data_IF_075910329389
#
_entry.id   IF_075910329389
#
_cell.length_a   1.000
_cell.length_b   1.000
_cell.length_c   1.000
_cell.angle_alpha   90.00
_cell.angle_beta   90.00
_cell.angle_gamma   90.00
#
_symmetry.space_group_name_H-M   'P 1'
#
loop_
_entity.id
_entity.type
_entity.pdbx_description
1 polymer ?
#
# COMPACT_ATOMS: atom_id res chain seq x y z
N UNK A 1 -42.49 2.76 -25.93
CA UNK A 1 -42.45 3.10 -24.49
C UNK A 1 -41.47 3.78 -23.91
N UNK A 2 -41.33 5.12 -23.85
CA UNK A 2 -40.49 6.37 -23.36
C UNK A 2 -39.61 5.73 -22.57
N UNK A 3 -38.44 6.18 -22.98
CA UNK A 3 -37.57 7.48 -23.28
C UNK A 3 -36.78 8.48 -22.51
N UNK A 4 -35.28 8.27 -22.79
CA UNK A 4 -34.55 9.59 -22.29
C UNK A 4 -33.29 9.25 -22.67
N UNK A 5 -32.46 9.97 -23.88
CA UNK A 5 -32.43 10.93 -24.23
C UNK A 5 -30.70 12.00 -23.26
N UNK A 6 -29.84 11.47 -24.38
CA UNK A 6 -28.34 11.87 -24.65
C UNK A 6 -28.50 13.01 -25.34
N UNK A 7 -28.35 14.43 -25.18
CA UNK A 7 -28.16 15.75 -25.66
C UNK A 7 -26.50 15.17 -26.33
N UNK A 8 -26.44 15.55 -27.79
CA UNK A 8 -24.69 15.98 -28.04
C UNK A 8 -24.34 17.32 -27.90
N UNK A 9 -23.14 17.42 -27.33
CA UNK A 9 -22.37 18.49 -27.37
C UNK A 9 -21.39 19.06 -29.28
N UNK A 10 -22.47 20.34 -29.52
CA UNK A 10 -21.66 20.07 -30.49
C UNK A 10 -19.70 20.86 -30.88
N UNK A 11 -19.33 20.42 -31.61
CA UNK A 11 -17.70 21.19 -31.87
C UNK A 11 -17.33 21.73 -32.32
N UNK A 12 -16.63 22.83 -32.02
CA UNK A 12 -16.01 23.75 -32.33
C UNK A 12 -15.86 25.37 -31.52
N UNK A 13 -14.79 25.56 -30.63
CA UNK A 13 -14.48 27.00 -30.76
C UNK A 13 -13.26 27.12 -30.51
N UNK A 14 -12.24 28.18 -31.20
CA UNK A 14 -11.05 28.32 -30.98
C UNK A 14 -10.60 28.72 -29.59
N UNK A 15 -9.26 28.22 -29.58
CA UNK A 15 -8.03 29.24 -28.52
C UNK A 15 -7.71 30.52 -29.25
N UNK A 16 -7.73 31.65 -28.15
CA UNK A 16 -7.26 33.00 -28.29
C UNK A 16 -6.14 33.23 -26.94
N UNK A 17 -4.60 33.15 -27.36
CA UNK A 17 -3.59 33.77 -26.50
C UNK A 17 -3.77 34.73 -26.90
N UNK A 18 -3.93 35.47 -25.15
CA UNK A 18 -2.44 36.69 -25.13
C UNK A 18 -2.82 37.48 -23.66
N UNK A 19 -2.13 37.89 -22.73
CA UNK A 19 -2.73 39.11 -22.14
C UNK A 19 -2.35 39.22 -20.62
N UNK A 20 -1.16 39.66 -20.28
CA UNK A 20 -0.49 40.13 -19.07
C UNK A 20 -1.83 40.69 -18.28
N UNK A 21 -1.26 40.36 -16.58
CA UNK A 21 -1.29 41.16 -15.99
C UNK A 21 -2.44 41.83 -14.85
N UNK A 22 -2.97 41.13 -13.51
CA UNK A 22 -2.96 41.90 -12.92
C UNK A 22 -3.59 41.19 -11.06
N UNK A 23 -2.62 42.03 -10.50
CA UNK A 23 -2.76 41.81 -8.61
C UNK A 23 -3.63 41.49 -7.77
N UNK A 24 -2.54 40.21 -7.49
CA UNK A 24 -3.61 40.14 -5.46
C UNK A 24 -4.48 41.21 -5.32
N UNK A 25 -5.46 40.72 -4.53
CA UNK A 25 -6.38 41.00 -3.54
C UNK A 25 -5.99 40.33 -2.22
N UNK A 26 -6.03 40.91 -1.38
CA UNK A 26 -5.49 40.27 0.10
C UNK A 26 -7.17 40.49 0.45
N UNK A 27 -7.40 39.18 0.99
CA UNK A 27 -8.55 38.90 2.37
C UNK A 27 -7.89 38.74 3.33
N UNK A 28 -8.28 40.31 4.10
CA UNK A 28 -8.52 40.10 5.21
C UNK A 28 -9.57 40.10 6.12
N UNK A 29 -9.29 38.63 6.66
CA UNK A 29 -10.92 38.99 7.84
C UNK A 29 -10.42 39.32 8.87
N UNK A 30 -11.20 39.79 9.39
CA UNK A 30 -11.30 40.74 10.88
C UNK A 30 -12.33 39.52 11.93
N UNK A 31 -11.15 39.24 12.52
CA UNK A 31 -11.88 38.57 13.81
C UNK A 31 -12.62 39.96 14.63
N UNK A 32 -13.82 39.70 15.15
CA UNK A 32 -14.62 40.10 16.16
C UNK A 32 -14.23 39.49 17.38
N UNK A 33 -13.85 40.57 18.47
CA UNK A 33 -13.67 40.11 19.63
C UNK A 33 -14.90 39.51 20.45
N UNK A 34 -15.35 38.46 21.17
CA UNK A 34 -16.58 38.38 22.40
C UNK A 34 -15.65 38.21 23.48
N UNK A 35 -16.54 39.38 24.45
CA UNK A 35 -15.89 38.73 25.60
C UNK A 35 -16.33 37.88 26.53
N UNK A 36 -15.64 37.15 27.45
CA UNK A 36 -16.19 37.10 28.92
C UNK A 36 -16.66 35.56 29.00
N UNK A 37 -15.83 34.75 29.38
CA UNK A 37 -16.74 33.55 30.68
C UNK A 37 -15.08 32.83 31.09
N UNK A 38 -14.90 33.21 32.30
CA UNK A 38 -13.61 32.40 33.54
C UNK A 38 -13.57 31.11 33.56
N UNK A 39 -12.54 30.62 32.77
CA UNK A 39 -12.25 29.48 32.79
C UNK A 39 -11.57 28.98 34.30
N UNK A 40 -12.00 28.43 35.14
CA UNK A 40 -11.52 27.85 36.11
C UNK A 40 -10.56 26.57 35.99
N UNK A 41 -9.23 27.07 36.60
CA UNK A 41 -8.35 26.09 36.48
C UNK A 41 -8.86 24.79 37.31
N UNK A 42 -8.63 23.53 36.96
CA UNK A 42 -8.32 22.36 37.77
C UNK A 42 -6.69 22.01 38.13
N UNK A 43 -6.78 21.42 39.50
CA UNK A 43 -4.75 21.23 39.77
C UNK A 43 -4.62 19.96 39.08
N UNK A 44 -3.81 20.26 38.69
CA UNK A 44 -2.93 18.85 37.89
C UNK A 44 -2.37 17.62 39.03
N UNK A 45 -3.05 16.59 38.69
CA UNK A 45 -2.49 15.50 39.90
C UNK A 45 -0.73 15.03 39.02
N UNK A 46 0.33 14.86 40.48
CA UNK A 46 1.81 14.59 39.91
C UNK A 46 1.85 12.59 39.52
N UNK A 47 2.21 13.38 38.46
CA UNK A 47 2.93 11.82 37.16
C UNK A 47 4.06 10.73 38.71
N UNK A 48 3.31 9.73 38.44
CA UNK A 48 4.33 9.02 39.43
C UNK A 48 5.37 8.36 38.35
N UNK A 49 6.62 8.60 38.30
CA UNK A 49 7.65 8.28 37.24
C UNK A 49 7.76 6.57 38.24
N UNK A 50 7.53 5.63 36.57
CA UNK A 50 7.65 4.25 36.93
C UNK A 50 9.21 4.14 36.48
N UNK A 51 10.16 3.74 37.60
CA UNK A 51 11.40 2.95 37.36
C UNK A 51 11.62 2.42 36.12
N UNK A 52 12.28 2.18 35.11
CA UNK A 52 12.79 0.82 34.57
C UNK A 52 13.50 -0.23 34.87
N UNK A 53 12.40 -1.41 34.78
CA UNK A 53 12.88 -2.79 35.06
C UNK A 53 14.78 -2.79 34.89
N UNK A 54 15.57 -3.53 35.88
CA UNK A 54 16.44 -4.22 35.19
C UNK A 54 16.51 -5.03 34.83
N UNK A 55 17.46 -4.96 33.53
CA UNK A 55 17.64 -6.05 32.61
C UNK A 55 18.45 -6.91 33.25
N UNK A 56 18.15 -8.33 33.65
CA UNK A 56 19.01 -9.52 33.39
C UNK A 56 19.28 -10.07 31.77
N UNK A 57 20.58 -10.47 31.66
CA UNK A 57 20.87 -10.97 30.77
C UNK A 57 20.56 -12.45 30.88
N UNK A 58 19.99 -13.11 30.64
CA UNK A 58 19.72 -14.84 30.18
C UNK A 58 20.22 -14.95 28.45
N UNK A 59 21.07 -15.89 28.87
CA UNK A 59 21.71 -16.54 27.64
C UNK A 59 20.69 -17.72 27.63
N UNK A 60 19.92 -17.87 26.43
CA UNK A 60 18.89 -18.92 26.13
C UNK A 60 18.41 -18.47 24.83
N UNK A 61 18.47 -20.06 23.66
CA UNK A 61 17.84 -19.62 22.62
C UNK A 61 16.49 -19.86 22.54
N UNK A 62 15.65 -18.89 22.96
CA UNK A 62 14.40 -18.93 23.14
C UNK A 62 13.59 -17.87 21.51
N UNK A 63 12.73 -18.02 21.16
CA UNK A 63 11.91 -17.46 20.26
C UNK A 63 11.47 -15.84 20.40
N UNK A 64 12.26 -14.79 19.72
CA UNK A 64 12.45 -13.53 20.52
C UNK A 64 10.62 -13.11 20.23
N UNK A 65 9.63 -12.26 20.81
CA UNK A 65 8.68 -11.82 20.44
C UNK A 65 8.96 -10.94 19.45
N UNK A 66 7.55 -10.51 17.98
CA UNK A 66 7.92 -9.94 17.58
C UNK A 66 8.56 -8.30 17.28
N UNK A 67 7.49 -7.78 18.97
CA UNK A 67 7.95 -6.67 19.37
C UNK A 67 9.25 -6.23 19.31
N UNK A 68 10.17 -7.10 19.94
CA UNK A 68 11.63 -7.39 20.51
C UNK A 68 12.36 -7.39 19.03
N UNK A 69 11.71 -8.21 17.82
CA UNK A 69 12.39 -7.91 16.97
C UNK A 69 12.64 -6.33 16.13
N UNK A 70 11.52 -6.09 16.32
CA UNK A 70 11.26 -4.70 15.53
C UNK A 70 12.26 -3.51 16.41
N UNK A 71 12.14 -3.59 17.74
CA UNK A 71 13.34 -2.46 18.50
C UNK A 71 14.88 -2.79 18.01
N UNK A 72 14.90 -4.59 17.93
CA UNK A 72 16.60 -4.83 17.36
C UNK A 72 17.18 -4.03 15.84
N UNK A 73 15.76 -3.75 15.15
CA UNK A 73 16.09 -3.59 14.09
C UNK A 73 16.28 -2.05 13.59
N UNK A 74 15.37 -1.12 14.20
CA UNK A 74 15.65 -0.12 14.29
C UNK A 74 17.20 0.29 15.37
N UNK A 75 17.48 -0.04 16.13
CA UNK A 75 18.34 -0.34 16.58
C UNK A 75 19.75 -0.04 15.92
N UNK A 76 19.77 -1.36 14.54
CA UNK A 76 21.21 -1.32 14.24
C UNK A 76 21.06 -0.05 13.71
N UNK A 77 19.99 1.13 13.50
CA UNK A 77 20.55 2.23 12.48
C UNK A 77 20.91 3.56 13.29
N UNK A 78 20.58 3.03 14.61
CA UNK A 78 21.02 3.96 15.72
C UNK A 78 22.03 4.92 15.89
N UNK A 79 23.03 4.64 14.74
CA UNK A 79 24.51 5.26 14.84
C UNK A 79 23.97 6.47 13.59
N UNK A 80 24.83 6.15 12.47
CA UNK A 80 24.60 7.50 11.31
C UNK A 80 23.53 6.49 10.54
N UNK A 81 22.34 7.94 10.59
CA UNK A 81 21.01 7.81 9.73
C UNK A 81 21.18 8.18 8.38
N UNK A 82 22.64 8.82 8.15
CA UNK A 82 22.72 9.47 6.95
C UNK A 82 23.54 9.09 5.94
N UNK A 83 24.44 7.38 5.95
CA UNK A 83 25.27 7.16 5.33
C UNK A 83 24.40 6.23 4.46
N UNK A 84 24.56 6.31 3.35
CA UNK A 84 23.84 5.21 2.20
C UNK A 84 25.17 4.43 1.63
N UNK A 85 24.08 3.08 1.46
CA UNK A 85 24.97 1.70 1.54
C UNK A 85 25.58 1.74 0.33
N UNK A 86 26.88 1.29 -0.38
CA UNK A 86 26.68 1.04 -1.79
C UNK A 86 25.90 -0.12 -2.44
N UNK A 87 24.75 0.22 -3.38
CA UNK A 87 23.73 -0.97 -3.73
C UNK A 87 24.58 -1.58 -4.96
N UNK A 88 24.44 -2.53 -5.33
CA UNK A 88 24.30 -3.76 -6.26
C UNK A 88 23.30 -3.22 -7.36
N UNK A 89 23.91 -2.60 -8.62
CA UNK A 89 23.02 -2.29 -9.31
C UNK A 89 22.13 -3.05 -9.88
N UNK A 90 22.32 -4.21 -9.78
CA UNK A 90 21.57 -5.46 -10.53
C UNK A 90 20.14 -6.16 -9.33
N UNK A 91 19.57 -5.14 -9.19
CA UNK A 91 18.06 -5.00 -8.56
C UNK A 91 17.35 -6.52 -8.71
N UNK A 92 17.38 -7.38 -9.95
CA UNK A 92 16.57 -8.72 -10.28
C UNK A 92 17.12 -9.59 -9.48
N UNK A 93 18.72 -9.58 -8.99
CA UNK A 93 19.42 -10.45 -8.65
C UNK A 93 19.56 -10.53 -7.08
N UNK A 94 18.76 -9.34 -6.21
CA UNK A 94 18.98 -8.85 -4.67
C UNK A 94 17.14 -8.49 -4.34
N UNK A 95 16.38 -9.34 -5.09
CA UNK A 95 15.02 -9.07 -4.75
C UNK A 95 14.72 -9.70 -3.88
N UNK A 96 15.07 -10.93 -3.03
CA UNK A 96 15.16 -11.80 -2.23
C UNK A 96 13.65 -12.70 -2.69
N UNK A 97 13.11 -12.78 -1.69
CA UNK A 97 11.43 -13.65 -2.16
C UNK A 97 11.13 -12.91 -3.33
N UNK A 98 10.44 -11.68 -3.62
CA UNK A 98 10.43 -11.03 -4.77
C UNK A 98 10.70 -11.43 -5.96
N UNK A 99 11.93 -12.20 -6.12
CA UNK A 99 12.67 -12.22 -7.12
C UNK A 99 11.80 -13.18 -7.88
N UNK A 100 10.73 -14.26 -7.50
CA UNK A 100 10.21 -15.08 -8.39
C UNK A 100 9.08 -14.51 -9.18
N UNK A 101 8.56 -13.11 -8.63
CA UNK A 101 7.38 -12.40 -8.80
C UNK A 101 7.45 -11.11 -9.87
N UNK A 102 9.14 -11.16 -10.34
CA UNK A 102 9.31 -9.99 -11.37
C UNK A 102 9.07 -10.71 -12.85
N UNK A 103 8.24 -9.94 -13.66
CA UNK A 103 7.42 -10.33 -15.37
C UNK A 103 6.47 -9.52 -15.16
N UNK A 104 5.84 -9.93 -16.58
CA UNK A 104 4.60 -9.52 -16.72
C UNK A 104 3.09 -11.02 -16.56
N UNK A 105 2.81 -11.28 -15.59
CA UNK A 105 1.67 -12.14 -15.57
C UNK A 105 0.34 -12.01 -16.12
N UNK A 106 -0.60 -12.89 -16.10
CA UNK A 106 -1.80 -12.74 -16.02
C UNK A 106 -2.81 -14.04 -15.05
N UNK A 107 -3.41 -13.36 -14.86
CA UNK A 107 -4.59 -14.43 -13.77
C UNK A 107 -5.93 -14.92 -14.36
N UNK A 108 -6.54 -15.98 -14.63
CA UNK A 108 -7.39 -16.24 -14.52
C UNK A 108 -8.47 -17.09 -14.06
N UNK A 109 -8.09 -17.43 -13.44
CA UNK A 109 -8.61 -18.43 -11.99
C UNK A 109 -8.84 -17.43 -10.79
N UNK A 110 -9.62 -16.47 -11.27
CA UNK A 110 -9.42 -15.62 -9.83
C UNK A 110 -11.04 -15.75 -9.14
N UNK A 111 -11.71 -15.36 -8.14
CA UNK A 111 -12.58 -15.28 -7.11
C UNK A 111 -12.75 -13.91 -6.57
N UNK A 112 -13.52 -12.88 -6.47
CA UNK A 112 -13.61 -12.16 -5.65
C UNK A 112 -14.80 -12.25 -4.98
N UNK A 113 -15.02 -11.83 -4.00
CA UNK A 113 -16.38 -12.21 -2.64
C UNK A 113 -16.27 -10.41 -2.60
N UNK A 114 -17.40 -9.84 -2.81
CA UNK A 114 -17.38 -8.44 -2.99
C UNK A 114 -19.01 -8.03 -2.35
N UNK A 115 -18.79 -6.91 -1.41
CA UNK A 115 -20.54 -6.34 -1.21
C UNK A 115 -21.60 -6.28 -2.57
N UNK A 116 -22.52 -6.64 -2.00
CA UNK A 116 -24.09 -6.64 -3.12
C UNK A 116 -25.05 -5.78 -2.12
N UNK A 117 -26.24 -4.88 -2.96
CA UNK A 117 -26.92 -4.69 -2.49
C UNK A 117 -27.65 -5.49 -1.65
N UNK A 118 -27.64 -6.76 -2.14
CA UNK A 118 -28.55 -8.24 -1.59
C UNK A 118 -27.51 -9.06 -0.08
N UNK A 119 -26.59 -8.60 -0.24
CA UNK A 119 -25.54 -9.50 0.10
C UNK A 119 -24.39 -9.79 -0.37
N UNK A 120 -23.23 -10.63 0.07
CA UNK A 120 -21.86 -10.43 -0.58
C UNK A 120 -22.24 -11.62 -2.32
N UNK A 121 -21.14 -10.93 -2.92
CA UNK A 121 -21.51 -11.60 -4.34
C UNK A 121 -20.00 -11.96 -4.66
N UNK A 122 -20.50 -13.38 -5.61
CA UNK A 122 -18.80 -13.81 -6.10
C UNK A 122 -18.82 -13.34 -7.69
N UNK A 123 -17.50 -12.93 -7.86
CA UNK A 123 -17.08 -12.33 -9.39
C UNK A 123 -15.67 -12.85 -9.32
N UNK A 124 -15.72 -13.26 -10.82
CA UNK A 124 -14.66 -13.88 -11.89
C UNK A 124 -14.24 -12.68 -12.27
N UNK A 125 -12.79 -12.32 -12.38
CA UNK A 125 -11.95 -11.79 -13.11
C UNK A 125 -10.82 -12.13 -13.84
N UNK A 126 -10.16 -11.00 -15.15
CA UNK A 126 -9.22 -10.94 -15.50
C UNK A 126 -7.72 -10.65 -14.84
N UNK A 127 -7.05 -10.71 -14.70
CA UNK A 127 -5.84 -9.57 -14.00
C UNK A 127 -5.09 -9.84 -14.91
N UNK A 128 -4.32 -8.84 -15.30
CA UNK A 128 -2.74 -8.46 -15.86
C UNK A 128 -1.85 -7.81 -15.05
N UNK A 129 -0.75 -8.08 -14.36
CA UNK A 129 0.21 -7.31 -13.94
C UNK A 129 1.61 -7.26 -13.98
N UNK A 130 1.72 -6.70 -14.32
CA UNK A 130 3.29 -6.17 -14.73
C UNK A 130 4.00 -6.02 -13.40
N UNK A 131 5.47 -6.28 -12.76
CA UNK A 131 6.19 -6.19 -12.02
C UNK A 131 7.78 -6.20 -12.61
N UNK A 132 7.87 -5.21 -12.79
CA UNK A 132 9.24 -4.54 -12.91
C UNK A 132 10.46 -4.04 -12.45
N UNK A 133 11.38 -4.60 -12.50
CA UNK A 133 12.97 -4.15 -11.35
C UNK A 133 12.86 -2.80 -11.56
N UNK A 134 12.81 -1.71 -10.07
CA UNK A 134 13.17 -0.44 -10.13
C UNK A 134 14.85 -0.72 -9.76
N UNK A 135 15.89 0.62 -9.94
CA UNK A 135 16.71 0.63 -9.49
C UNK A 135 16.96 0.97 -7.38
N UNK A 136 17.78 0.41 -7.25
CA UNK A 136 17.88 0.43 -5.38
C UNK A 136 17.57 1.81 -4.87
N UNK A 137 17.00 1.65 -3.50
CA UNK A 137 16.65 2.67 -3.01
C UNK A 137 17.55 2.70 -1.54
N UNK A 138 17.89 4.11 -1.37
CA UNK A 138 18.47 3.74 -0.07
C UNK A 138 17.71 5.27 0.89
N UNK A 139 17.43 5.04 2.61
CA UNK A 139 17.20 5.83 2.89
C UNK A 139 17.89 5.80 4.20
N UNK A 140 19.41 6.59 4.18
CA UNK A 140 20.81 6.78 5.01
C UNK A 140 21.22 5.11 4.79
N UNK A 141 20.66 4.42 5.53
CA UNK A 141 21.93 3.16 6.18
C UNK A 141 20.88 2.18 5.65
N UNK A 142 19.35 2.39 5.10
CA UNK A 142 18.72 1.20 5.12
C UNK A 142 18.57 1.15 3.27
N UNK A 143 18.76 0.06 2.67
CA UNK A 143 18.82 -0.37 1.45
C UNK A 143 17.56 -1.24 0.95
N UNK A 144 16.84 -0.88 -0.08
CA UNK A 144 15.68 -1.54 -0.59
C UNK A 144 15.74 -2.04 -2.10
N UNK A 145 15.82 -2.94 -2.44
CA UNK A 145 15.25 -3.67 -3.93
C UNK A 145 14.00 -3.77 -3.98
N UNK A 146 13.55 -3.05 -5.57
CA UNK A 146 11.97 -3.27 -5.54
C UNK A 146 11.55 -3.72 -7.12
N UNK A 147 10.08 -3.84 -6.84
CA UNK A 147 9.66 -4.27 -8.17
C UNK A 147 8.33 -2.48 -8.18
N UNK A 148 8.57 -2.19 -9.21
CA UNK A 148 7.49 -1.00 -9.29
C UNK A 148 5.99 -2.14 -10.22
N UNK A 149 5.26 -2.20 -9.80
CA UNK A 149 4.21 -3.14 -10.28
C UNK A 149 2.84 -2.02 -11.14
N UNK A 150 1.68 -2.29 -11.67
CA UNK A 150 0.61 -1.77 -12.85
C UNK A 150 -0.10 -3.01 -12.56
N UNK A 151 -1.20 -3.52 -11.80
CA UNK A 151 -2.23 -4.11 -11.94
C UNK A 151 -3.30 -3.92 -13.31
N UNK A 152 -3.83 -4.74 -13.46
CA UNK A 152 -5.53 -4.18 -14.17
C UNK A 152 -6.47 -5.48 -13.99
N UNK A 153 -7.22 -5.23 -13.92
CA UNK A 153 -8.62 -6.05 -13.77
C UNK A 153 -9.64 -5.79 -14.75
N UNK A 154 -10.21 -7.05 -15.17
CA UNK A 154 -11.38 -6.85 -16.05
C UNK A 154 -12.30 -7.72 -15.77
N UNK A 155 -14.19 -7.80 -15.92
CA UNK A 155 -14.42 -8.88 -16.03
C UNK A 155 -14.44 -9.57 -16.96
N UNK A 156 -14.68 -10.99 -16.82
CA UNK A 156 -14.80 -11.70 -18.73
C UNK A 156 -15.67 -11.21 -19.09
N UNK A 157 -15.05 -10.95 -20.93
CA UNK A 157 -15.66 -10.76 -21.94
C UNK A 157 -15.66 -9.14 -21.88
N UNK A 158 -15.75 -8.22 -21.06
CA UNK A 158 -15.82 -7.11 -20.50
C UNK A 158 -14.21 -6.03 -21.00
N UNK A 159 -14.10 -4.96 -21.96
CA UNK A 159 -13.10 -4.54 -21.96
C UNK A 159 -12.90 -3.26 -20.53
N UNK A 160 -13.99 -2.74 -20.15
CA UNK A 160 -14.13 -1.64 -18.93
C UNK A 160 -12.78 -2.41 -17.94
N UNK A 161 -12.12 -1.57 -17.58
CA UNK A 161 -11.42 -1.86 -15.99
C UNK A 161 -12.10 -1.90 -15.07
N UNK A 162 -12.35 -3.03 -14.03
CA UNK A 162 -13.01 -3.08 -12.79
C UNK A 162 -12.17 -2.71 -11.67
N UNK A 163 -10.60 -2.80 -11.76
CA UNK A 163 -9.64 -2.40 -11.07
C UNK A 163 -8.56 -2.19 -11.70
N UNK A 164 -8.15 -0.83 -10.57
CA UNK A 164 -6.85 -0.88 -11.35
C UNK A 164 -5.80 -0.16 -9.92
N UNK A 165 -4.47 -0.68 -9.68
CA UNK A 165 -3.49 -0.66 -9.14
C UNK A 165 -2.15 -0.13 -9.32
N UNK A 166 -1.33 0.34 -8.34
CA UNK A 166 -0.29 0.30 -8.70
C UNK A 166 0.68 0.91 -7.78
N UNK A 167 1.87 0.66 -7.74
CA UNK A 167 2.73 0.82 -5.92
C UNK A 167 4.12 0.10 -6.42
N UNK A 168 4.51 -0.39 -5.31
CA UNK A 168 5.79 -1.17 -5.13
C UNK A 168 5.93 -2.40 -4.12
N UNK A 169 6.64 -3.18 -4.87
CA UNK A 169 6.91 -4.01 -3.87
C UNK A 169 8.43 -4.01 -3.59
N UNK A 170 8.64 -4.09 -2.20
CA UNK A 170 10.01 -3.67 -1.74
C UNK A 170 10.67 -4.70 -0.88
N UNK A 171 11.67 -5.10 -0.90
CA UNK A 171 12.45 -6.15 -0.40
C UNK A 171 14.12 -4.92 0.41
N UNK A 172 13.64 -5.58 1.80
CA UNK A 172 15.04 -4.83 2.54
C UNK A 172 15.94 -6.05 2.93
N UNK A 173 16.35 -6.73 2.52
CA UNK A 173 18.12 -7.62 3.21
C UNK A 173 18.22 -7.91 4.63
N UNK A 174 18.70 -6.61 5.30
CA UNK A 174 19.18 -6.68 6.43
C UNK A 174 18.44 -6.86 7.74
N UNK A 175 17.21 -6.66 6.89
CA UNK A 175 15.81 -6.84 8.16
C UNK A 175 14.63 -7.86 7.67
N UNK A 176 15.18 -8.43 6.56
CA UNK A 176 14.43 -8.95 6.09
C UNK A 176 12.44 -8.89 5.99
N UNK A 177 12.79 -7.38 5.48
CA UNK A 177 11.09 -6.55 5.49
C UNK A 177 10.76 -6.81 4.15
N UNK A 178 9.30 -7.13 3.97
CA UNK A 178 8.62 -7.09 2.77
C UNK A 178 7.37 -5.77 3.35
N UNK A 179 7.35 -4.92 2.07
CA UNK A 179 7.00 -4.06 1.89
C UNK A 179 5.81 -3.91 0.35
N UNK A 180 4.85 -3.94 0.51
CA UNK A 180 4.15 -3.55 -0.36
C UNK A 180 3.21 -2.02 -0.28
N UNK A 181 3.12 -1.57 -1.30
CA UNK A 181 3.22 -0.17 -1.56
C UNK A 181 1.71 -0.21 -2.33
N UNK A 182 0.09 0.36 -2.14
CA UNK A 182 -0.91 0.18 -3.26
C UNK A 182 -1.89 1.76 -3.20
N UNK A 183 -1.69 1.78 -4.62
CA UNK A 183 -2.89 2.64 -4.25
C UNK A 183 -3.97 2.84 -5.73
N UNK A 184 -5.14 2.96 -5.19
CA UNK A 184 -6.24 2.73 -6.78
C UNK A 184 -7.18 4.22 -6.74
N UNK A 185 -7.56 3.78 -8.41
CA UNK A 185 -8.29 5.08 -8.58
C UNK A 185 -10.15 5.58 -7.87
N UNK A 186 -9.76 4.87 -6.64
CA UNK A 186 -10.74 5.22 -6.01
C UNK A 186 -10.82 6.63 -4.61
N UNK A 187 -9.21 6.86 -4.63
CA UNK A 187 -8.61 7.71 -3.62
C UNK A 187 -8.48 7.00 -2.40
N UNK A 188 -7.75 6.09 -2.78
CA UNK A 188 -7.57 4.73 -1.53
C UNK A 188 -5.95 4.89 -1.55
N UNK A 189 -4.95 4.67 -0.70
CA UNK A 189 -3.76 3.98 -0.68
C UNK A 189 -3.59 3.14 0.83
N UNK A 190 -2.72 2.03 0.72
CA UNK A 190 -2.46 1.24 1.76
C UNK A 190 -0.78 0.95 1.26
N UNK A 191 -0.80 0.82 3.14
CA UNK A 191 1.40 0.21 2.79
C UNK A 191 1.10 -1.23 3.87
N UNK A 192 1.14 -1.87 3.30
CA UNK A 192 1.67 -3.51 4.28
C UNK A 192 3.18 -3.86 4.35
N UNK A 193 3.44 -4.44 5.18
CA UNK A 193 4.29 -4.86 5.90
C UNK A 193 4.62 -5.94 6.29
N UNK A 194 5.41 -7.20 6.00
CA UNK A 194 5.47 -8.14 6.92
C UNK A 194 7.17 -8.74 6.74
N UNK A 195 7.66 -9.91 7.05
CA UNK A 195 9.08 -10.43 7.03
C UNK A 195 9.12 -11.87 6.30
N UNK A 196 10.20 -12.33 5.63
CA UNK A 196 10.31 -13.32 4.92
C UNK A 196 11.73 -13.64 4.86
N UNK A 197 11.89 -14.89 5.21
CA UNK A 197 13.67 -15.02 4.58
C UNK A 197 13.77 -14.83 3.08
N UNK A 198 15.42 -14.69 2.74
CA UNK A 198 15.55 -14.31 1.05
C UNK A 198 14.82 -15.55 0.45
N UNK A 199 14.78 -16.04 0.28
CA UNK A 199 14.80 -17.83 -0.35
C UNK A 199 13.14 -18.09 0.24
N UNK A 200 11.97 -17.60 0.90
CA UNK A 200 11.08 -17.88 1.15
C UNK A 200 10.35 -17.92 -0.09
N UNK A 201 9.53 -19.18 0.06
CA UNK A 201 8.24 -19.38 -0.99
C UNK A 201 6.70 -18.89 -0.36
N UNK A 202 6.04 -18.56 0.49
CA UNK A 202 5.06 -17.69 1.07
C UNK A 202 5.47 -16.97 2.11
N UNK A 203 5.00 -15.62 2.01
CA UNK A 203 4.79 -15.11 2.91
C UNK A 203 3.60 -14.00 3.01
N UNK A 204 3.24 -13.32 4.18
CA UNK A 204 1.92 -12.43 4.12
C UNK A 204 2.38 -11.13 4.99
N UNK A 205 2.03 -9.92 4.26
CA UNK A 205 1.71 -8.63 4.87
C UNK A 205 0.68 -8.27 5.06
N UNK A 206 0.85 -6.99 6.03
CA UNK A 206 -0.56 -6.17 6.73
C UNK A 206 -0.55 -5.11 6.74
N UNK A 207 -1.54 -4.19 6.30
CA UNK A 207 -1.79 -2.63 7.02
C UNK A 207 -3.14 -2.86 7.66
N UNK A 208 -3.13 -1.71 8.72
CA UNK A 208 -3.80 -0.92 9.60
C UNK A 208 -4.30 0.43 9.57
N UNK A 209 -5.32 0.67 9.63
CA UNK A 209 -5.61 1.63 9.82
C UNK A 209 -5.34 2.75 11.30
N UNK A 210 -4.72 3.64 10.72
CA UNK A 210 -4.49 4.76 11.73
C UNK A 210 -2.96 4.30 12.37
N UNK A 211 -2.28 3.30 11.80
CA UNK A 211 -0.74 3.32 11.72
C UNK A 211 -0.05 4.16 10.84
N UNK A 212 0.71 4.60 11.76
CA UNK A 212 2.12 5.65 10.60
C UNK A 212 3.23 4.84 10.11
N UNK A 213 3.19 3.44 10.11
CA UNK A 213 4.09 2.61 9.97
C UNK A 213 3.37 1.63 8.66
N UNK A 214 2.21 1.19 9.05
CA UNK A 214 1.57 0.16 7.99
C UNK A 214 0.41 0.73 7.77
N UNK A 215 0.12 2.20 7.30
CA UNK A 215 -1.23 2.72 7.59
C UNK A 215 -2.27 2.36 6.46
N UNK A 216 -2.89 2.92 6.16
CA UNK A 216 -4.52 3.05 4.93
C UNK A 216 -5.14 4.64 5.50
N UNK A 217 -5.32 4.87 4.28
CA UNK A 217 -5.92 6.60 4.18
C UNK A 217 -7.17 6.15 2.94
N UNK A 218 -8.05 6.86 2.60
CA UNK A 218 -9.10 6.77 2.00
C UNK A 218 -9.44 8.53 1.95
N UNK A 219 -10.48 8.83 0.86
CA UNK A 219 -11.07 9.54 0.67
C UNK A 219 -12.69 10.13 1.31
N UNK A 220 -12.74 11.57 1.84
CA UNK A 220 -13.88 11.01 2.81
C UNK A 220 -15.41 10.22 2.22
N UNK A 221 -15.57 10.44 1.42
CA UNK A 221 -17.09 9.29 0.79
C UNK A 221 -16.47 7.84 1.25
N UNK A 222 -15.23 7.18 1.29
CA UNK A 222 -15.20 5.48 1.58
C UNK A 222 -14.89 5.81 2.77
N UNK A 223 -13.89 7.08 3.52
CA UNK A 223 -14.39 6.84 5.36
C UNK A 223 -15.59 6.87 5.96
N UNK A 224 -16.81 7.69 5.06
CA UNK A 224 -18.06 7.48 5.51
C UNK A 224 -18.53 6.39 5.30
N UNK A 225 -18.58 5.63 4.46
CA UNK A 225 -19.45 4.62 3.91
C UNK A 225 -18.80 3.26 3.58
N UNK A 226 -17.59 3.10 3.47
CA UNK A 226 -17.34 2.24 3.14
C UNK A 226 -15.65 1.97 3.70
N UNK A 227 -15.60 2.02 4.84
CA UNK A 227 -14.40 2.35 5.84
C UNK A 227 -13.47 0.75 5.66
N UNK A 228 -11.94 1.15 5.74
CA UNK A 228 -10.99 0.02 5.10
C UNK A 228 -10.58 0.08 6.88
N UNK A 229 -10.89 -1.23 7.38
CA UNK A 229 -9.92 -1.48 8.79
C UNK A 229 -8.69 -1.88 8.51
N UNK A 230 -8.43 -2.99 8.16
CA UNK A 230 -7.40 -3.57 7.79
C UNK A 230 -7.10 -3.99 6.15
N UNK A 231 -6.11 -4.46 6.19
CA UNK A 231 -5.46 -5.53 4.60
C UNK A 231 -4.40 -6.11 4.85
N UNK A 232 -4.39 -7.52 4.27
CA UNK A 232 -3.81 -8.39 4.59
C UNK A 232 -3.67 -9.55 3.22
N UNK A 233 -2.60 -9.59 2.33
CA UNK A 233 -2.43 -10.10 1.80
C UNK A 233 -1.29 -11.34 1.84
N UNK A 234 -1.36 -12.89 1.50
CA UNK A 234 -0.50 -14.02 1.43
C UNK A 234 -0.25 -14.19 -0.02
N UNK A 235 1.21 -14.63 0.22
CA UNK A 235 1.56 -14.65 -1.37
C UNK A 235 2.22 -16.00 -1.45
N UNK A 236 1.99 -16.87 -2.32
CA UNK A 236 2.75 -18.27 -2.63
C UNK A 236 3.19 -18.84 -3.52
N UNK A 237 4.59 -18.86 -3.79
CA UNK A 237 5.17 -18.89 -5.16
C UNK A 237 5.06 -20.62 -5.32
N UNK A 238 5.02 -21.03 -6.20
CA UNK A 238 4.45 -22.24 -6.58
C UNK A 238 5.50 -22.90 -7.61
N UNK A 239 5.61 -24.47 -7.10
CA UNK A 239 7.02 -25.09 -7.89
C UNK A 239 7.11 -24.96 -9.90
N UNK A 240 5.89 -24.51 -9.88
CA UNK A 240 5.26 -24.77 -11.66
C UNK A 240 5.75 -23.33 -12.30
N UNK A 241 6.08 -22.59 -11.13
CA UNK A 241 6.79 -20.93 -11.42
C UNK A 241 5.33 -20.01 -11.49
N UNK A 242 4.65 -20.35 -11.29
CA UNK A 242 3.28 -19.53 -11.39
C UNK A 242 3.81 -19.07 -9.82
N UNK A 243 2.77 -17.93 -9.28
CA UNK A 243 2.06 -17.25 -8.12
C UNK A 243 1.12 -17.29 -7.78
N UNK A 244 0.36 -17.41 -6.43
CA UNK A 244 -1.20 -17.42 -5.87
C UNK A 244 -0.55 -16.09 -4.53
N UNK A 245 -1.79 -15.72 -4.80
CA UNK A 245 -2.15 -14.89 -3.33
C UNK A 245 -3.77 -14.83 -2.72
N UNK A 246 -4.02 -14.72 -1.96
CA UNK A 246 -5.15 -14.85 -0.57
C UNK A 246 -5.45 -13.39 -0.85
N UNK A 247 -6.14 -12.47 -0.53
CA UNK A 247 -6.42 -10.90 0.14
C UNK A 247 -7.59 -11.31 0.76
N UNK A 248 -7.64 -10.16 2.17
CA UNK A 248 -8.76 -10.11 2.97
C UNK A 248 -8.52 -8.16 3.42
N UNK A 249 -9.69 -8.08 2.82
CA UNK A 249 -10.07 -6.23 2.81
C UNK A 249 -11.05 -6.32 3.89
N UNK A 250 -10.62 -5.62 5.50
CA UNK A 250 -12.00 -6.00 6.16
C UNK A 250 -12.11 -4.51 6.08
N UNK A 251 -14.01 -4.41 5.91
CA UNK A 251 -14.76 -2.80 5.72
C UNK A 251 -15.58 -3.08 6.65
N UNK A 252 -15.88 -1.25 7.26
CA UNK A 252 -16.86 -1.10 8.07
C UNK A 252 -17.50 -0.66 6.72
N UNK A 253 -19.17 -0.98 7.28
CA UNK A 253 -20.08 -0.89 6.01
C UNK A 253 -20.75 0.20 6.34
N UNK A 254 -21.44 1.43 6.15
CA UNK A 254 -22.26 2.25 6.50
C UNK A 254 -23.91 1.48 7.00
N UNK A 255 -24.19 1.44 7.88
CA UNK A 255 -25.84 0.53 8.00
C UNK A 255 -25.66 -0.83 8.12
N UNK A 256 -24.04 -1.15 8.31
CA UNK A 256 -23.72 -2.84 9.12
C UNK A 256 -23.15 -2.82 10.15
N UNK A 257 -24.15 -3.58 11.21
CA UNK A 257 -23.10 -3.65 12.41
C UNK A 257 -21.93 -4.70 12.28
N UNK A 258 -21.96 -5.47 11.39
CA UNK A 258 -20.50 -6.34 11.29
C UNK A 258 -19.56 -6.19 10.32
N UNK A 259 -18.30 -5.90 10.23
CA UNK A 259 -17.33 -5.66 9.41
C UNK A 259 -17.80 -6.81 8.50
N UNK A 260 -17.24 -6.38 7.20
CA UNK A 260 -17.03 -7.50 5.41
C UNK A 260 -16.06 -7.29 5.56
N UNK A 261 -15.96 -8.97 5.07
CA UNK A 261 -14.40 -9.26 4.54
C UNK A 261 -14.65 -9.78 3.27
N UNK A 262 -13.78 -8.47 2.56
CA UNK A 262 -13.98 -8.17 1.13
C UNK A 262 -12.94 -9.42 0.56
N UNK A 263 -12.62 -10.81 -0.14
CA UNK A 263 -11.41 -11.73 -0.47
C UNK A 263 -11.12 -11.54 -1.65
N UNK A 264 -9.90 -11.54 -1.84
CA UNK A 264 -9.81 -11.90 -3.50
C UNK A 264 -8.61 -13.05 -3.39
N UNK A 265 -8.49 -14.25 -4.52
CA UNK A 265 -7.82 -14.82 -4.73
C UNK A 265 -7.53 -15.09 -5.99
N UNK A 266 -6.23 -15.01 -6.58
CA UNK A 266 -5.82 -15.52 -7.73
C UNK A 266 -4.65 -16.38 -8.14
N UNK A 267 -4.46 -16.90 -9.30
CA UNK A 267 -2.80 -17.46 -9.45
C UNK A 267 -3.02 -17.10 -11.05
N UNK A 268 -1.83 -16.41 -10.63
CA UNK A 268 -0.72 -15.58 -11.81
C UNK A 268 0.20 -16.94 -12.86
N UNK A 269 0.24 -16.76 -13.88
CA UNK A 269 0.92 -17.48 -14.72
C UNK A 269 1.78 -16.38 -15.44
N UNK A 270 3.21 -16.30 -16.03
CA UNK A 270 3.98 -15.57 -16.32
C UNK A 270 3.84 -15.43 -17.84
N UNK A 271 3.81 -14.36 -18.65
CA UNK A 271 3.53 -14.07 -19.70
C UNK A 271 4.59 -13.77 -20.61
N UNK A 272 5.45 -12.97 -19.84
CA UNK A 272 6.88 -12.04 -20.36
C UNK A 272 8.00 -12.15 -18.97
N UNK A 273 8.74 -12.53 -19.22
CA UNK A 273 10.56 -11.87 -18.08
C UNK A 273 10.24 -10.61 -18.08
N UNK A 274 11.04 -10.39 -16.60
CA UNK A 274 11.73 -9.04 -16.62
C UNK A 274 12.53 -8.23 -17.52
N UNK A 275 11.80 -6.76 -17.50
CA UNK A 275 13.39 -6.75 -18.07
C UNK A 275 14.38 -5.87 -16.70
N UNK A 276 15.63 -6.11 -16.95
CA UNK A 276 16.45 -5.11 -16.17
C UNK A 276 16.08 -4.12 -15.67
N UNK A 277 16.63 -3.74 -14.36
CA UNK A 277 16.31 -2.24 -14.01
C UNK A 277 17.37 -1.25 -14.52
N UNK A 278 16.69 0.38 -14.98
CA UNK A 278 16.94 1.03 -15.76
C UNK A 278 18.27 1.55 -15.86
N UNK A 279 19.38 1.35 -14.69
CA UNK A 279 20.61 1.11 -14.48
C UNK A 279 21.91 0.28 -15.21
N UNK A 280 20.90 -0.91 -15.49
CA UNK A 280 21.21 -2.23 -15.80
C UNK A 280 21.06 -2.29 -17.33
N UNK A 281 20.02 -1.53 -17.62
CA UNK A 281 20.50 -0.95 -19.03
C UNK A 281 21.12 -0.43 -19.57
N UNK A 282 21.78 -0.78 -20.90
CA UNK A 282 22.85 -0.23 -21.92
C UNK A 282 22.29 0.93 -22.83
N UNK A 283 22.85 2.17 -22.04
CA UNK A 283 22.04 3.66 -23.14
C UNK A 283 21.64 3.19 -24.56
#
# INVERSE_FOLDING_TARGET
MQGAGYCGLPDGAAVPRTGSGLRAAGCRLRCRSIPGSAARLCPAAPALIRRPPTVHTDEAGGNVPAAFREERQVADHAGDIFTEPEADPDTLRNLGPLRRMAGLWEGMKSLDVNLGPNGPRRQVYHERIALQPMDPQTNGPQLLYGLHYVARMVKPGAVATYHHQTGYWLWEPATETVIHTLTIPRGQTAMAIGHAAADATRFELRAERGSTVNGICSLPFLELAFRTESFRIEVTLNPDGTWSYDEDTVLMVRGRPEPFHHTDRNTLTRIEDPTPNPRMRRP
#
